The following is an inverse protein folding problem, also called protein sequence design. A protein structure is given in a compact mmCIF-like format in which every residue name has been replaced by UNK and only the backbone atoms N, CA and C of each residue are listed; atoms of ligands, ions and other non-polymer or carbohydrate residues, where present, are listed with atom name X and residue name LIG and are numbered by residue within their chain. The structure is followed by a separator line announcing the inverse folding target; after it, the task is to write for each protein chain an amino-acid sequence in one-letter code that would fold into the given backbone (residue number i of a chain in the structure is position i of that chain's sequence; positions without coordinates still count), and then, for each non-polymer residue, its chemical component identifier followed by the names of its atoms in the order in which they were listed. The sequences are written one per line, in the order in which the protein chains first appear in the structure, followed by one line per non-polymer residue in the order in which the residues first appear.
data_IF_499665682567
#
_entry.id   IF_499665682567
#
_cell.length_a   1.000
_cell.length_b   1.000
_cell.length_c   1.000
_cell.angle_alpha   90.00
_cell.angle_beta   90.00
_cell.angle_gamma   90.00
#
_symmetry.space_group_name_H-M   'P 1'
#
loop_
_entity.id
_entity.type
_entity.pdbx_description
1 polymer ?
#
# COMPACT_ATOMS: atom_id res chain seq x y z
N UNK A 1 21.33 50.99 -19.95
CA UNK A 1 19.80 50.97 -20.70
C UNK A 1 20.03 49.16 -21.11
N UNK A 2 20.83 48.52 -21.42
CA UNK A 2 20.83 47.19 -21.40
C UNK A 2 20.70 46.31 -19.93
N UNK A 3 20.56 46.89 -19.02
CA UNK A 3 20.99 45.76 -17.78
C UNK A 3 19.65 45.72 -17.75
N UNK A 4 18.63 46.41 -17.85
CA UNK A 4 17.16 46.75 -17.42
C UNK A 4 16.32 45.59 -18.38
N UNK A 5 16.74 45.41 -19.93
CA UNK A 5 15.99 44.74 -20.50
C UNK A 5 16.26 42.88 -20.17
N UNK A 6 17.57 42.84 -19.79
CA UNK A 6 17.76 41.79 -19.78
C UNK A 6 17.38 41.14 -18.34
N UNK A 7 17.02 42.19 -17.37
CA UNK A 7 16.65 41.99 -15.96
C UNK A 7 14.79 40.90 -16.28
N UNK A 8 14.36 41.91 -17.49
CA UNK A 8 12.85 42.16 -18.08
C UNK A 8 12.84 40.67 -18.59
N UNK A 9 13.44 40.55 -19.71
CA UNK A 9 13.23 39.20 -20.01
C UNK A 9 13.70 37.83 -18.93
N UNK A 10 14.32 37.82 -18.19
CA UNK A 10 14.64 36.75 -16.76
C UNK A 10 13.43 36.80 -15.96
N UNK A 11 12.82 37.69 -15.81
CA UNK A 11 11.62 37.57 -14.96
C UNK A 11 10.59 37.19 -15.86
N UNK A 12 10.11 37.53 -17.09
CA UNK A 12 8.82 36.91 -18.35
C UNK A 12 9.41 35.35 -18.18
N UNK A 13 10.84 35.24 -18.77
CA UNK A 13 11.06 33.67 -18.76
C UNK A 13 10.60 32.61 -17.62
N UNK A 14 10.82 33.46 -16.53
CA UNK A 14 10.48 32.44 -15.14
C UNK A 14 9.51 32.45 -14.83
N UNK A 15 8.49 33.85 -15.02
CA UNK A 15 6.45 33.92 -14.57
C UNK A 15 6.01 32.91 -15.99
N UNK A 16 6.65 33.28 -17.27
CA UNK A 16 6.33 32.13 -17.86
C UNK A 16 6.49 30.58 -17.78
N UNK A 17 7.84 30.36 -17.75
CA UNK A 17 7.93 28.94 -16.34
C UNK A 17 6.86 28.65 -15.58
N UNK A 18 6.85 29.30 -14.58
CA UNK A 18 5.69 29.03 -13.23
C UNK A 18 4.40 28.80 -13.87
N UNK A 19 4.01 29.51 -14.71
CA UNK A 19 2.68 29.64 -15.24
C UNK A 19 2.39 28.47 -16.02
N UNK A 20 3.04 28.24 -16.82
CA UNK A 20 3.82 26.23 -17.54
C UNK A 20 3.42 25.46 -16.75
N UNK A 21 4.21 25.70 -16.01
CA UNK A 21 4.34 24.32 -14.79
C UNK A 21 2.90 24.24 -13.70
N UNK A 22 2.21 25.03 -13.58
CA UNK A 22 1.23 25.44 -12.53
C UNK A 22 0.03 25.28 -12.92
N UNK A 23 0.40 25.53 -14.62
CA UNK A 23 -1.27 24.48 -15.26
C UNK A 23 -0.83 23.07 -16.10
N UNK A 24 0.29 22.75 -15.58
CA UNK A 24 0.59 21.31 -15.98
C UNK A 24 0.14 20.49 -14.64
N UNK A 25 0.32 21.27 -13.33
CA UNK A 25 0.19 20.55 -12.01
C UNK A 25 -1.75 20.66 -11.68
N UNK A 26 -2.24 19.57 -11.17
CA UNK A 26 -3.24 18.99 -10.22
C UNK A 26 -3.62 19.93 -9.41
N UNK A 27 -4.56 20.68 -9.16
CA UNK A 27 -4.64 21.67 -7.67
C UNK A 27 -5.59 20.98 -6.82
N UNK A 28 -4.79 20.29 -5.46
CA UNK A 28 -5.87 19.35 -4.93
C UNK A 28 -5.97 20.26 -3.82
N UNK A 29 -6.38 21.30 -3.62
CA UNK A 29 -6.87 22.64 -2.71
C UNK A 29 -8.34 22.57 -2.90
N UNK A 30 -9.10 21.68 -3.86
CA UNK A 30 -10.19 22.52 -4.53
C UNK A 30 -11.10 21.07 -3.86
N UNK A 31 -9.96 20.08 -3.46
CA UNK A 31 -10.71 18.83 -3.35
C UNK A 31 -11.85 18.80 -2.10
N UNK A 32 -12.75 18.36 -1.92
CA UNK A 32 -14.32 17.89 -1.66
C UNK A 32 -13.50 17.51 0.11
N UNK A 33 -14.59 18.20 1.11
CA UNK A 33 -14.52 17.75 2.38
C UNK A 33 -14.33 16.45 2.70
N UNK A 34 -15.47 15.71 2.38
CA UNK A 34 -15.90 14.41 2.32
C UNK A 34 -14.44 13.54 1.82
N UNK A 35 -14.01 14.03 0.90
CA UNK A 35 -12.75 13.17 -0.11
C UNK A 35 -11.21 13.44 1.12
N UNK A 36 -11.12 14.48 1.42
CA UNK A 36 -10.26 14.95 2.53
C UNK A 36 -10.19 14.14 3.77
N UNK A 37 -11.25 14.10 4.77
CA UNK A 37 -11.60 13.22 5.12
C UNK A 37 -11.32 11.90 5.03
N UNK A 38 -12.06 11.09 3.58
CA UNK A 38 -11.73 9.91 3.49
C UNK A 38 -10.01 9.38 3.48
N UNK A 39 -9.26 10.72 2.90
CA UNK A 39 -8.08 10.18 2.96
C UNK A 39 -6.93 10.07 3.66
N UNK A 40 -7.66 11.41 4.76
CA UNK A 40 -7.46 11.33 6.37
C UNK A 40 -7.58 10.26 7.10
N UNK A 41 -8.26 9.56 6.97
CA UNK A 41 -8.68 8.35 7.21
C UNK A 41 -8.02 7.33 6.78
N UNK A 42 -7.90 6.71 5.37
CA UNK A 42 -7.15 5.94 5.18
C UNK A 42 -5.41 5.98 5.25
N UNK A 43 -5.13 7.14 5.22
CA UNK A 43 -3.98 7.53 5.86
C UNK A 43 -3.61 6.92 7.57
N UNK A 44 -4.39 7.45 7.83
CA UNK A 44 -4.54 7.32 9.91
C UNK A 44 -4.60 5.72 10.08
N UNK A 45 -5.90 4.54 9.72
CA UNK A 45 -5.95 3.35 9.35
C UNK A 45 -4.50 2.51 8.70
N UNK A 46 -3.78 2.85 7.88
CA UNK A 46 -2.96 2.45 7.18
C UNK A 46 -1.35 2.29 8.15
N UNK A 47 -1.45 3.66 9.02
CA UNK A 47 -0.56 3.74 9.44
C UNK A 47 -0.99 2.90 11.10
N UNK A 48 -2.04 2.95 11.71
CA UNK A 48 -2.13 2.14 12.94
C UNK A 48 -2.35 0.81 12.42
N UNK A 49 -2.69 -0.06 11.19
CA UNK A 49 -2.26 -1.04 11.03
C UNK A 49 -0.75 -1.40 10.86
N UNK A 50 0.24 -0.81 10.15
CA UNK A 50 1.66 -0.80 10.13
C UNK A 50 1.71 -1.22 11.87
N UNK A 51 1.54 0.13 13.06
CA UNK A 51 2.07 0.07 14.37
C UNK A 51 1.85 -1.76 14.70
N UNK A 52 0.54 -1.90 14.33
CA UNK A 52 0.06 -2.93 15.24
C UNK A 52 0.79 -4.26 14.36
N UNK A 53 1.08 -4.35 13.57
CA UNK A 53 1.79 -5.20 12.26
C UNK A 53 2.86 -5.42 13.11
N UNK A 54 4.03 -4.48 13.01
CA UNK A 54 5.23 -4.22 13.84
C UNK A 54 5.31 -4.43 15.71
N UNK A 55 4.35 -4.44 15.65
CA UNK A 55 4.02 -4.35 17.75
C UNK A 55 4.14 -5.91 17.73
N UNK A 56 3.00 -6.70 16.43
CA UNK A 56 2.74 -8.10 16.49
C UNK A 56 3.83 -8.98 16.21
N UNK A 57 4.65 -8.57 15.41
CA UNK A 57 6.04 -9.17 14.86
C UNK A 57 7.38 -9.25 15.79
N UNK A 58 7.29 -8.02 16.35
CA UNK A 58 8.30 -8.13 17.19
C UNK A 58 7.93 -9.09 18.83
N UNK A 59 6.63 -9.17 19.19
CA UNK A 59 6.05 -9.62 20.70
C UNK A 59 6.27 -11.74 19.93
N UNK A 60 5.93 -12.14 18.85
CA UNK A 60 5.64 -13.05 18.37
C UNK A 60 7.22 -13.76 18.04
N UNK A 61 8.27 -12.63 17.26
CA UNK A 61 9.55 -12.84 16.94
C UNK A 61 10.03 -13.40 18.66
N UNK A 62 9.48 -12.69 19.84
CA UNK A 62 10.48 -13.08 21.28
C UNK A 62 9.50 -14.76 21.40
N UNK A 63 7.85 -15.09 21.48
CA UNK A 63 7.65 -15.94 21.68
C UNK A 63 7.99 -17.38 21.00
N UNK A 64 8.41 -17.16 19.96
CA UNK A 64 9.03 -17.99 18.86
C UNK A 64 10.32 -18.47 19.25
N UNK A 65 11.22 -17.35 19.71
CA UNK A 65 12.60 -17.58 20.14
C UNK A 65 12.43 -18.18 21.64
N UNK A 66 11.55 -18.42 22.26
CA UNK A 66 11.07 -19.08 23.44
C UNK A 66 11.20 -20.45 23.46
N UNK A 67 10.01 -20.41 22.68
CA UNK A 67 9.60 -22.15 22.23
C UNK A 67 11.21 -22.98 21.56
N UNK A 68 11.52 -21.68 20.50
CA UNK A 68 12.93 -22.65 20.08
C UNK A 68 13.92 -22.73 20.87
N UNK A 69 13.89 -21.91 22.12
CA UNK A 69 14.95 -22.44 23.16
C UNK A 69 14.51 -23.55 24.12
N UNK A 70 13.51 -24.19 24.05
CA UNK A 70 13.16 -24.63 25.03
C UNK A 70 12.99 -26.18 24.23
N UNK A 71 13.18 -26.28 22.37
CA UNK A 71 12.94 -27.34 21.99
C UNK A 71 14.46 -27.41 21.65
N UNK A 72 15.41 -26.83 21.83
CA UNK A 72 16.72 -26.85 22.03
C UNK A 72 16.93 -27.35 22.78
N UNK A 73 17.11 -26.91 24.26
CA UNK A 73 16.94 -27.90 25.17
C UNK A 73 16.30 -29.44 25.73
N UNK A 74 15.02 -29.53 24.83
CA UNK A 74 14.39 -30.68 24.81
C UNK A 74 15.81 -31.62 23.84
N UNK A 75 16.18 -31.31 22.90
CA UNK A 75 16.53 -32.06 22.14
C UNK A 75 18.33 -32.10 22.45
N UNK A 76 18.82 -31.25 23.60
CA UNK A 76 20.17 -31.68 24.18
C UNK A 76 20.00 -32.57 25.37
N UNK A 77 18.90 -32.28 25.54
CA UNK A 77 18.64 -33.34 26.89
C UNK A 77 17.94 -35.10 26.40
N UNK A 78 17.50 -35.25 25.66
CA UNK A 78 17.39 -36.41 25.12
C UNK A 78 18.32 -37.04 24.52
N UNK A 79 19.33 -36.35 23.62
CA UNK A 79 20.30 -36.40 23.53
C UNK A 79 21.18 -37.30 23.99
N UNK A 80 21.43 -36.58 25.51
CA UNK A 80 22.38 -37.04 26.95
C UNK A 80 21.24 -38.32 27.37
N UNK A 81 20.56 -39.16 26.78
CA UNK A 81 19.68 -40.17 26.89
C UNK A 81 18.49 -39.94 28.11
N UNK A 82 18.07 -38.76 27.92
CA UNK A 82 16.82 -38.89 29.56
C UNK A 82 15.59 -39.01 28.62
N UNK A 83 14.73 -39.36 29.47
CA UNK A 83 13.23 -40.22 29.26
C UNK A 83 12.54 -38.99 28.82
N UNK A 84 11.81 -39.36 27.62
CA UNK A 84 11.02 -38.12 26.92
C UNK A 84 9.86 -37.73 27.05
N UNK A 85 9.07 -38.85 28.02
CA UNK A 85 8.20 -37.79 29.72
C UNK A 85 8.91 -37.02 30.56
N UNK A 86 10.21 -36.97 31.31
CA UNK A 86 10.99 -36.41 32.02
C UNK A 86 11.42 -34.83 31.31
N UNK A 87 11.70 -35.36 29.96
CA UNK A 87 12.21 -33.62 29.01
C UNK A 87 11.20 -33.32 29.35
N UNK A 88 9.79 -33.61 28.63
CA UNK A 88 8.44 -33.07 28.35
C UNK A 88 7.87 -32.66 29.36
N UNK A 89 8.17 -32.77 30.73
CA UNK A 89 7.80 -32.29 32.44
C UNK A 89 8.64 -31.01 32.18
N UNK A 90 10.05 -31.18 32.37
CA UNK A 90 11.26 -30.66 32.41
C UNK A 90 11.57 -29.22 31.41
N UNK A 91 10.70 -29.41 30.54
CA UNK A 91 10.66 -28.35 29.70
C UNK A 91 9.25 -27.87 29.00
N UNK A 92 8.27 -27.71 29.77
CA UNK A 92 7.16 -27.36 28.91
C UNK A 92 6.96 -26.33 28.13
N UNK A 93 6.43 -26.64 26.81
CA UNK A 93 5.69 -25.44 25.76
C UNK A 93 4.08 -24.63 26.03
N UNK A 94 3.57 -25.32 26.96
CA UNK A 94 2.15 -25.20 27.15
C UNK A 94 1.56 -23.93 27.44
N UNK A 95 2.61 -23.12 28.20
CA UNK A 95 2.43 -21.26 28.82
C UNK A 95 2.71 -20.90 27.04
N UNK A 96 3.92 -21.00 26.54
CA UNK A 96 4.24 -20.13 25.43
C UNK A 96 3.52 -20.31 24.26
N UNK A 97 2.55 -21.59 24.00
CA UNK A 97 1.64 -21.82 23.02
C UNK A 97 0.63 -21.42 23.68
N UNK A 98 0.10 -21.03 24.58
CA UNK A 98 -0.52 -20.01 24.99
C UNK A 98 -0.66 -18.62 24.89
N UNK A 99 0.48 -18.34 24.98
CA UNK A 99 1.24 -16.93 24.88
C UNK A 99 0.73 -16.58 23.43
N UNK A 100 1.49 -17.50 22.52
CA UNK A 100 1.40 -17.37 21.00
C UNK A 100 0.16 -17.17 20.51
N UNK A 101 -1.08 -18.26 20.77
CA UNK A 101 -2.41 -17.99 20.38
C UNK A 101 -3.43 -16.89 21.20
N UNK A 102 -2.87 -16.59 22.34
CA UNK A 102 -3.14 -14.79 22.49
C UNK A 102 -3.05 -13.82 22.10
N UNK A 103 -1.79 -14.09 21.27
CA UNK A 103 -1.49 -12.84 20.71
C UNK A 103 -1.91 -12.87 19.38
N UNK A 104 -1.66 -13.87 18.97
CA UNK A 104 -2.43 -14.08 17.34
C UNK A 104 -4.14 -13.51 17.35
N UNK A 105 -4.82 -13.77 18.30
CA UNK A 105 -6.07 -14.21 18.99
C UNK A 105 -6.46 -12.33 19.21
N UNK A 106 -5.62 -11.68 19.71
CA UNK A 106 -4.95 -10.29 20.17
C UNK A 106 -5.18 -9.40 18.93
N UNK A 107 -4.21 -9.83 17.98
CA UNK A 107 -3.95 -9.13 16.53
C UNK A 107 -5.17 -9.14 15.81
N UNK A 108 -5.55 -9.97 15.78
CA UNK A 108 -7.04 -10.03 14.65
C UNK A 108 -7.85 -9.41 15.38
N UNK A 109 -8.09 -9.23 16.67
CA UNK A 109 -9.27 -8.80 16.64
C UNK A 109 -9.06 -6.81 16.94
N UNK A 110 -7.69 -6.47 17.16
CA UNK A 110 -6.88 -5.24 16.76
C UNK A 110 -7.02 -4.57 15.18
N UNK A 111 -6.85 -5.65 14.59
CA UNK A 111 -6.91 -5.10 12.85
C UNK A 111 -8.32 -5.46 12.55
N UNK A 112 -9.49 -6.06 12.89
CA UNK A 112 -11.07 -6.10 12.36
C UNK A 112 -11.86 -5.07 12.29
N UNK A 113 -11.45 -3.93 13.17
CA UNK A 113 -12.22 -2.65 12.97
C UNK A 113 -11.21 -1.63 11.86
N UNK A 114 -10.07 -1.90 11.73
CA UNK A 114 -9.39 -1.07 10.74
C UNK A 114 -9.16 -1.32 9.45
N UNK A 115 -9.61 -3.05 9.47
CA UNK A 115 -10.14 -3.52 7.90
C UNK A 115 -11.35 -3.19 7.74
N UNK A 116 -12.51 -2.84 8.15
CA UNK A 116 -13.85 -2.17 7.82
C UNK A 116 -13.77 -1.01 7.58
N UNK A 117 -13.10 -0.19 8.37
CA UNK A 117 -12.70 1.17 8.51
C UNK A 117 -12.07 1.61 7.14
N UNK A 118 -11.05 1.04 6.67
CA UNK A 118 -10.53 0.69 5.35
C UNK A 118 -10.72 0.46 4.61
N UNK A 119 -11.94 -0.17 4.18
CA UNK A 119 -13.22 -0.15 2.97
C UNK A 119 -14.23 0.60 2.57
N UNK A 120 -13.74 1.75 3.69
CA UNK A 120 -14.72 2.92 3.40
C UNK A 120 -14.35 3.99 3.05
N UNK A 121 -13.03 3.59 3.20
CA UNK A 121 -12.26 4.81 2.88
C UNK A 121 -11.58 4.94 0.89
N UNK A 122 -12.13 3.53 0.47
CA UNK A 122 -12.11 3.78 -0.87
C UNK A 122 -13.29 3.72 -1.96
N UNK A 123 -14.11 4.37 -1.40
CA UNK A 123 -15.57 4.86 -1.97
C UNK A 123 -15.30 5.81 -2.89
N UNK A 124 -14.26 6.56 -3.17
CA UNK A 124 -14.31 7.43 -4.20
C UNK A 124 -13.39 7.16 -5.37
N UNK A 125 -12.99 5.65 -5.04
CA UNK A 125 -12.26 5.25 -6.11
C UNK A 125 -12.88 4.66 -7.00
N UNK A 126 -12.45 4.63 -8.50
CA UNK A 126 -14.17 4.14 -9.48
C UNK A 126 -14.09 2.44 -9.87
N UNK A 127 -15.21 2.29 -9.62
CA UNK A 127 -15.24 0.83 -9.59
C UNK A 127 -14.51 0.20 -10.78
N UNK A 128 -14.45 0.47 -12.06
CA UNK A 128 -13.65 0.12 -12.59
C UNK A 128 -12.00 0.39 -13.24
N UNK A 129 -11.66 1.05 -12.08
CA UNK A 129 -9.93 1.40 -11.66
C UNK A 129 -9.20 0.40 -12.26
N UNK A 130 -9.69 -0.97 -11.08
CA UNK A 130 -9.35 -2.38 -11.07
C UNK A 130 -9.02 -2.84 -12.80
N UNK A 131 -10.35 -2.72 -13.22
CA UNK A 131 -10.34 -3.40 -14.19
C UNK A 131 -9.37 -2.69 -15.56
N UNK A 132 -9.54 -1.62 -15.79
CA UNK A 132 -8.59 -0.48 -16.08
C UNK A 132 -6.85 -0.71 -15.87
N UNK A 133 -6.94 -1.08 -14.98
CA UNK A 133 -5.54 -1.03 -14.57
C UNK A 133 -5.23 -2.78 -15.01
N UNK A 134 -6.15 -3.70 -14.93
CA UNK A 134 -5.85 -5.14 -15.18
C UNK A 134 -5.04 -4.99 -16.95
N UNK A 135 -6.50 -4.51 -17.61
CA UNK A 135 -6.12 -3.87 -19.15
C UNK A 135 -5.21 -3.33 -19.51
N UNK A 136 -4.79 -2.14 -18.81
CA UNK A 136 -3.38 -1.98 -19.24
C UNK A 136 -2.13 -2.82 -18.70
N UNK A 137 -2.17 -3.51 -18.05
CA UNK A 137 -1.24 -4.65 -17.87
C UNK A 137 -1.32 -5.47 -18.97
N UNK A 138 -2.39 -6.25 -19.02
CA UNK A 138 -2.45 -7.44 -19.33
C UNK A 138 -3.13 -6.89 -21.67
N UNK A 139 -3.35 -5.95 -21.72
CA UNK A 139 -3.85 -5.68 -23.18
C UNK A 139 -3.05 -4.63 -23.77
N UNK A 140 -2.30 -4.20 -22.94
CA UNK A 140 -1.99 -2.42 -23.05
C UNK A 140 -2.57 -0.88 -22.92
N UNK A 141 -3.72 -1.68 -22.66
CA UNK A 141 -5.21 -0.83 -23.00
C UNK A 141 -5.05 0.81 -22.22
N UNK A 142 -3.76 1.24 -22.27
CA UNK A 142 -3.59 2.78 -21.43
C UNK A 142 -5.20 3.45 -21.07
N UNK A 143 -5.81 3.24 -22.19
CA UNK A 143 -6.91 4.62 -22.48
C UNK A 143 -8.26 4.55 -21.36
N UNK A 144 -8.35 3.30 -20.96
CA UNK A 144 -9.36 2.95 -20.02
C UNK A 144 -9.10 3.17 -18.40
N UNK A 145 -7.78 2.85 -18.45
CA UNK A 145 -6.76 3.60 -17.05
C UNK A 145 -6.79 5.14 -17.03
N UNK A 146 -6.85 5.81 -18.30
CA UNK A 146 -6.98 7.51 -17.87
C UNK A 146 -7.91 7.74 -17.68
N UNK A 147 -9.13 7.30 -18.36
CA UNK A 147 -10.30 7.54 -17.86
C UNK A 147 -11.09 6.98 -16.50
N UNK A 148 -10.57 6.25 -15.85
CA UNK A 148 -10.61 5.90 -14.41
C UNK A 148 -9.87 6.96 -13.72
N UNK A 149 -8.71 7.32 -14.35
CA UNK A 149 -8.14 8.46 -13.15
C UNK A 149 -8.70 9.54 -13.69
N UNK A 150 -9.55 9.98 -14.30
CA UNK A 150 -10.63 11.50 -14.29
C UNK A 150 -11.69 11.37 -13.22
N UNK A 151 -12.11 10.22 -13.36
CA UNK A 151 -13.42 10.13 -12.58
C UNK A 151 -12.83 9.94 -11.53
N UNK A 152 -11.67 9.39 -11.34
CA UNK A 152 -11.49 9.33 -9.39
C UNK A 152 -10.77 10.81 -8.68
N UNK A 153 -10.16 11.85 -10.28
CA UNK A 153 -10.24 13.40 -10.12
C UNK A 153 -11.76 13.74 -9.85
N UNK A 154 -12.33 13.37 -10.29
CA UNK A 154 -13.92 14.07 -10.47
C UNK A 154 -14.16 13.97 -9.19
N UNK A 155 -14.33 12.56 -8.74
CA UNK A 155 -15.18 11.62 -7.00
C UNK A 155 -13.77 12.79 -6.06
N UNK A 156 -12.83 13.13 -6.30
CA UNK A 156 -12.68 13.93 -5.22
C UNK A 156 -12.78 15.32 -5.13
N UNK A 157 -13.62 16.23 -6.04
CA UNK A 157 -14.28 17.18 -6.40
C UNK A 157 -13.09 18.21 -7.10
N UNK A 158 -12.27 17.58 -8.35
CA UNK A 158 -11.18 17.50 -8.60
C UNK A 158 -11.76 17.96 -10.42
N UNK A 159 -12.45 19.03 -10.50
CA UNK A 159 -12.97 19.17 -12.03
C UNK A 159 -12.07 19.56 -13.20
N UNK A 160 -12.60 19.33 -14.12
CA UNK A 160 -11.85 20.61 -15.29
C UNK A 160 -10.56 20.03 -15.59
N UNK A 161 -10.12 18.88 -15.24
CA UNK A 161 -8.72 18.92 -15.60
C UNK A 161 -8.36 18.42 -16.88
N UNK A 162 -7.06 18.82 -17.53
CA UNK A 162 -6.56 18.74 -18.66
C UNK A 162 -6.49 17.40 -18.84
N UNK A 163 -6.22 16.67 -20.66
CA UNK A 163 -6.01 15.48 -20.51
C UNK A 163 -4.70 15.20 -20.03
N UNK A 164 -3.71 16.55 -20.93
CA UNK A 164 -2.19 16.61 -20.20
C UNK A 164 -2.01 16.22 -18.90
N UNK A 165 -2.63 16.80 -17.91
CA UNK A 165 -2.83 16.90 -16.18
C UNK A 165 -3.37 15.04 -16.36
N UNK A 166 -4.07 14.30 -16.44
CA UNK A 166 -4.19 13.11 -16.68
C UNK A 166 -3.57 12.38 -16.86
N UNK A 167 -3.10 12.28 -18.06
CA UNK A 167 -1.52 11.54 -18.87
C UNK A 167 -0.67 11.67 -17.93
N UNK A 168 -0.20 13.07 -17.06
CA UNK A 168 0.93 12.93 -16.38
C UNK A 168 0.99 12.43 -14.82
N UNK A 169 -0.44 12.52 -14.55
CA UNK A 169 -0.73 11.82 -13.47
C UNK A 169 -0.42 11.00 -13.47
N UNK A 170 -1.36 9.86 -14.41
CA UNK A 170 -1.71 8.31 -14.68
C UNK A 170 -0.14 7.69 -14.97
N UNK A 171 0.49 8.42 -15.75
CA UNK A 171 2.17 7.60 -15.73
C UNK A 171 3.34 8.20 -14.37
N UNK A 172 3.06 8.83 -14.12
CA UNK A 172 3.73 9.24 -12.39
C UNK A 172 3.03 8.00 -11.30
N UNK A 173 1.53 7.88 -11.70
CA UNK A 173 1.11 6.70 -10.69
C UNK A 173 1.73 5.12 -11.26
N UNK A 174 1.35 5.26 -12.17
CA UNK A 174 1.81 3.98 -13.20
C UNK A 174 3.45 3.62 -12.83
N UNK A 175 4.59 4.14 -12.78
CA UNK A 175 5.53 4.14 -12.54
C UNK A 175 5.78 3.40 -10.83
N UNK A 176 4.76 3.67 -10.14
CA UNK A 176 4.60 3.07 -8.82
C UNK A 176 3.61 1.85 -8.35
N UNK A 177 3.08 1.77 -9.76
CA UNK A 177 2.14 0.62 -10.10
C UNK A 177 2.08 -0.23 -10.80
N UNK A 178 3.01 -1.25 -10.65
CA UNK A 178 3.79 -2.55 -10.94
C UNK A 178 2.30 -3.58 -11.31
N UNK A 179 3.10 -4.55 -11.88
CA UNK A 179 2.44 -5.49 -11.82
C UNK A 179 3.49 -6.86 -11.18
N UNK A 180 2.39 -7.43 -10.41
CA UNK A 180 3.53 -8.40 -9.54
C UNK A 180 4.52 -9.67 -10.69
N UNK A 181 5.69 -9.95 -10.31
CA UNK A 181 6.16 -10.37 -10.90
C UNK A 181 5.78 -12.07 -10.73
N UNK A 182 6.35 -13.05 -11.75
CA UNK A 182 5.53 -14.36 -11.34
C UNK A 182 5.84 -15.15 -10.96
N UNK A 183 5.67 -16.14 -10.19
CA UNK A 183 6.16 -17.59 -9.01
C UNK A 183 6.17 -18.21 -9.75
N UNK A 184 6.65 -19.12 -10.13
CA UNK A 184 6.78 -20.82 -10.35
C UNK A 184 5.45 -21.35 -10.34
N UNK A 185 4.73 -21.15 -9.21
CA UNK A 185 3.26 -21.71 -9.39
C UNK A 185 2.29 -21.07 -10.31
N UNK A 186 2.23 -19.82 -10.73
CA UNK A 186 1.19 -19.28 -11.34
C UNK A 186 2.04 -19.48 -13.04
N UNK A 187 3.38 -19.37 -13.41
CA UNK A 187 3.98 -19.67 -14.34
C UNK A 187 3.57 -21.15 -15.04
N UNK A 188 3.61 -22.28 -14.14
CA UNK A 188 2.92 -23.20 -14.00
C UNK A 188 1.72 -23.63 -14.95
N UNK A 189 0.80 -22.73 -14.21
CA UNK A 189 -0.89 -22.51 -13.99
C UNK A 189 -0.83 -22.15 -15.00
N UNK A 190 -0.76 -20.73 -15.60
CA UNK A 190 -1.49 -20.13 -16.41
C UNK A 190 -0.60 -20.20 -17.79
N UNK A 191 0.83 -20.46 -17.84
CA UNK A 191 1.89 -20.40 -19.02
C UNK A 191 2.08 -18.84 -19.04
N UNK A 192 2.13 -17.74 -17.69
CA UNK A 192 2.25 -16.36 -18.21
C UNK A 192 3.29 -15.91 -16.83
N UNK A 193 4.11 -15.18 -17.66
CA UNK A 193 5.28 -14.64 -17.03
C UNK A 193 5.36 -13.01 -16.25
N UNK A 194 4.02 -13.04 -16.18
CA UNK A 194 3.40 -11.71 -15.49
C UNK A 194 2.21 -11.76 -15.12
N UNK A 195 2.08 -11.06 -13.41
CA UNK A 195 0.44 -11.46 -13.24
C UNK A 195 0.36 -9.91 -12.52
N UNK A 196 -0.95 -9.84 -12.84
CA UNK A 196 -1.68 -8.34 -11.88
C UNK A 196 -1.42 -8.99 -10.41
N UNK A 197 -1.84 -7.43 -10.07
CA UNK A 197 -2.23 -7.39 -8.23
C UNK A 197 -3.33 -8.14 -8.20
N UNK A 198 -3.68 -8.37 -7.06
CA UNK A 198 -5.27 -8.62 -6.76
C UNK A 198 -5.70 -7.48 -6.02
N UNK A 199 -7.24 -7.44 -6.25
CA UNK A 199 -7.86 -6.58 -6.48
C UNK A 199 -7.75 -5.39 -5.16
N UNK A 200 -7.96 -5.83 -3.90
CA UNK A 200 -7.75 -5.81 -2.28
C UNK A 200 -6.07 -4.76 -2.72
N UNK A 201 -4.95 -5.64 -2.91
CA UNK A 201 -3.58 -5.36 -2.74
C UNK A 201 -3.80 -4.21 -3.91
N UNK A 202 -4.43 -3.84 -5.01
CA UNK A 202 -4.22 -2.96 -5.94
C UNK A 202 -5.31 -1.76 -5.05
N UNK A 203 -6.09 -1.77 -4.88
CA UNK A 203 -6.71 -0.44 -4.35
C UNK A 203 -5.84 -0.19 -2.65
N UNK A 204 -4.98 -0.41 -2.20
CA UNK A 204 -4.30 -0.23 -1.04
C UNK A 204 -2.69 0.62 -1.75
N UNK A 205 -2.40 -0.38 -2.51
CA UNK A 205 -1.27 0.56 -3.45
C UNK A 205 -1.54 1.73 -3.93
N UNK A 206 -2.70 1.87 -4.59
CA UNK A 206 -2.97 3.41 -5.09
C UNK A 206 -3.51 4.36 -4.48
N UNK A 207 -4.10 3.64 -3.39
CA UNK A 207 -4.45 5.17 -1.96
C UNK A 207 -3.11 5.43 -1.70
N UNK A 208 -2.28 4.45 -1.04
CA UNK A 208 -0.95 4.90 -0.86
C UNK A 208 0.37 5.71 -1.85
N UNK A 209 0.19 5.34 -2.80
CA UNK A 209 0.64 5.81 -4.36
C UNK A 209 0.22 7.33 -3.94
N UNK A 210 -1.27 7.28 -4.34
CA UNK A 210 -1.96 8.85 -4.70
C UNK A 210 -1.56 9.54 -3.21
N UNK A 211 -1.88 9.34 -2.26
CA UNK A 211 -1.59 9.63 -0.85
C UNK A 211 -0.18 10.31 -0.43
N UNK A 212 1.60 8.94 -1.16
CA UNK A 212 2.53 10.16 -1.11
C UNK A 212 3.17 10.95 -2.11
N UNK A 213 2.24 10.59 -3.36
CA UNK A 213 2.69 11.59 -4.34
C UNK A 213 1.79 12.97 -4.28
N UNK A 214 0.50 13.03 -3.49
CA UNK A 214 -0.30 14.56 -3.79
C UNK A 214 -0.85 14.94 -2.58
N UNK A 215 -0.49 14.09 -1.86
CA UNK A 215 -1.46 14.74 -0.57
C UNK A 215 -0.26 14.84 0.42
#
# INVERSE_FOLDING_TARGET
MLVALVVSLSDKSKFMEENIMSKKNINFKSMSEKAANQINSFKFTMIAMAKENVAYHATMNQLEKKLEAIKESRKNDLEQGMNENEVVAKYPTLEVDKAINREKLRHEKALAPLKEDLQDTYAFVPDDMYASYVRKIEDGKRGDFLNAIAEFLNLLGIENCTDAQIRAMAERMSDCLGAKVSNATAIVKNEELHSVLKKRAFYKLFMSVFCDLYM
#
